data_IF_036403015361
#
_entry.id   IF_036403015361
#
_cell.length_a   1.000
_cell.length_b   1.000
_cell.length_c   1.000
_cell.angle_alpha   90.00
_cell.angle_beta   90.00
_cell.angle_gamma   90.00
#
_symmetry.space_group_name_H-M   'P 1'
#
loop_
_entity.id
_entity.type
_entity.pdbx_description
1 polymer ?
#
# COMPACT_ATOMS: atom_id res chain seq x y z
N UNK A 1 -4.30 12.30 6.94
CA UNK A 1 -3.85 11.11 6.31
C UNK A 1 -4.80 10.19 6.80
N UNK A 2 -4.57 8.85 6.18
CA UNK A 2 -4.78 7.71 6.35
C UNK A 2 -4.26 6.52 6.19
N UNK A 3 -4.38 5.44 7.00
CA UNK A 3 -3.82 4.18 6.83
C UNK A 3 -4.64 2.84 6.36
N UNK A 4 -4.32 2.04 5.73
CA UNK A 4 -4.70 0.30 5.77
C UNK A 4 -3.97 -0.47 6.29
N UNK A 5 -3.83 -1.09 7.57
CA UNK A 5 -3.62 -1.94 8.10
C UNK A 5 -3.81 -3.21 7.77
N UNK A 6 -2.53 -4.50 8.35
CA UNK A 6 -2.81 -5.95 8.35
C UNK A 6 -3.10 -6.31 7.04
N UNK A 7 -2.53 -5.91 5.91
CA UNK A 7 -2.75 -6.35 4.48
C UNK A 7 -1.72 -7.39 4.42
N UNK A 8 -1.88 -9.03 4.11
CA UNK A 8 -1.86 -10.14 3.89
C UNK A 8 -0.76 -9.59 2.46
N UNK A 9 0.35 -10.61 2.43
CA UNK A 9 1.84 -10.53 1.08
C UNK A 9 0.70 -10.88 -0.13
N UNK A 10 -0.22 -11.89 0.25
CA UNK A 10 -0.99 -12.11 -1.32
C UNK A 10 -1.93 -11.13 -1.48
N UNK A 11 -2.61 -10.56 -0.52
CA UNK A 11 -3.61 -9.14 -0.76
C UNK A 11 -2.94 -8.46 -1.33
N UNK A 12 -2.05 -8.09 -0.51
CA UNK A 12 -0.50 -6.76 -0.96
C UNK A 12 -0.51 -6.62 -2.32
N UNK A 13 0.23 -7.97 -3.50
CA UNK A 13 0.07 -8.11 -4.51
C UNK A 13 -0.69 -7.99 -5.35
N UNK A 14 -2.16 -8.59 -4.71
CA UNK A 14 -3.10 -8.29 -5.84
C UNK A 14 -3.80 -6.80 -6.06
N UNK A 15 -3.63 -5.76 -4.71
CA UNK A 15 -3.80 -4.47 -4.90
C UNK A 15 -3.17 -3.82 -5.52
N UNK A 16 -1.84 -4.15 -5.42
CA UNK A 16 -0.73 -3.62 -6.22
C UNK A 16 -0.97 -3.79 -7.66
N UNK A 17 -1.01 -4.86 -8.06
CA UNK A 17 -1.49 -5.11 -9.40
C UNK A 17 -2.53 -4.53 -10.24
N UNK A 18 -3.47 -5.07 -9.28
CA UNK A 18 -5.10 -3.94 -9.81
C UNK A 18 -4.83 -2.36 -9.61
N UNK A 19 -3.72 -1.76 -8.88
CA UNK A 19 -3.61 -0.47 -8.97
C UNK A 19 -2.86 -0.16 -10.40
N UNK A 20 -1.56 -1.02 -10.42
CA UNK A 20 -1.33 -0.47 -11.94
C UNK A 20 -1.90 -0.66 -13.00
N UNK A 21 -2.77 -1.98 -13.18
CA UNK A 21 -4.26 -2.24 -13.94
C UNK A 21 -4.92 -0.55 -13.92
N UNK A 22 -5.07 0.17 -13.03
CA UNK A 22 -6.04 1.20 -12.71
C UNK A 22 -4.88 2.37 -13.39
N UNK A 23 -3.59 2.56 -13.86
CA UNK A 23 -2.86 3.35 -14.31
C UNK A 23 -2.00 3.84 -12.73
N UNK A 24 -2.06 3.53 -11.45
CA UNK A 24 -0.67 3.94 -10.75
C UNK A 24 0.28 3.16 -10.74
N UNK A 25 1.52 4.15 -10.68
CA UNK A 25 2.77 3.73 -11.35
C UNK A 25 3.72 3.55 -10.04
N UNK A 26 4.30 2.37 -10.06
CA UNK A 26 5.29 2.37 -8.72
C UNK A 26 6.57 3.34 -8.78
N UNK A 27 6.72 4.92 -8.50
CA UNK A 27 7.70 5.63 -8.75
C UNK A 27 9.09 5.19 -8.08
N UNK A 28 8.60 4.02 -6.85
CA UNK A 28 10.00 3.90 -5.84
C UNK A 28 9.71 2.74 -4.96
N UNK A 29 10.76 2.08 -5.13
CA UNK A 29 10.90 0.55 -3.87
C UNK A 29 11.77 1.06 -3.17
N UNK A 30 12.18 0.14 -1.80
CA UNK A 30 13.08 0.22 -1.46
C UNK A 30 14.08 -1.19 -1.85
N UNK A 31 15.36 -0.74 -2.16
CA UNK A 31 16.21 -1.77 -1.99
C UNK A 31 17.74 -1.77 -0.74
N UNK A 32 17.38 -1.91 0.16
CA UNK A 32 18.24 -2.15 1.36
C UNK A 32 18.54 -3.46 0.98
N UNK A 33 19.62 -3.88 1.78
CA UNK A 33 19.94 -5.46 1.58
C UNK A 33 18.85 -6.51 2.54
N UNK A 34 18.17 -5.87 3.19
CA UNK A 34 16.85 -6.21 4.14
C UNK A 34 15.82 -6.05 3.44
N UNK A 35 15.28 -5.34 1.94
CA UNK A 35 14.39 -5.52 1.17
C UNK A 35 14.07 -6.78 1.00
N UNK A 36 12.07 -7.01 1.25
CA UNK A 36 11.91 -8.05 1.66
C UNK A 36 12.28 -9.38 2.61
N UNK A 37 13.00 -8.88 3.45
CA UNK A 37 13.57 -9.75 4.54
C UNK A 37 13.06 -9.48 6.10
N UNK A 38 13.21 -7.85 6.16
CA UNK A 38 13.35 -7.50 7.22
C UNK A 38 12.14 -6.39 7.25
N UNK A 39 12.30 -5.74 5.88
CA UNK A 39 11.67 -4.61 5.88
C UNK A 39 11.57 -4.29 4.45
N UNK A 40 10.35 -3.92 3.56
CA UNK A 40 10.05 -3.38 2.68
C UNK A 40 8.73 -2.08 2.45
N UNK A 41 9.52 -1.66 1.07
CA UNK A 41 8.31 -0.29 1.12
C UNK A 41 8.19 -0.09 -0.60
N UNK A 42 7.17 -0.23 -0.86
CA UNK A 42 6.47 0.41 -2.03
C UNK A 42 5.95 1.97 -2.22
N UNK A 43 6.32 2.75 -3.17
CA UNK A 43 5.43 3.69 -3.46
C UNK A 43 4.65 4.31 -4.70
N UNK A 44 3.43 4.07 -4.72
CA UNK A 44 2.78 4.23 -5.80
C UNK A 44 2.13 5.89 -5.82
N UNK A 45 1.77 6.11 -6.89
CA UNK A 45 1.33 7.42 -7.74
C UNK A 45 0.65 7.61 -8.48
N UNK A 46 -0.11 8.34 -8.46
CA UNK A 46 -1.53 8.37 -10.01
C UNK A 46 -1.80 9.93 -9.96
N UNK A 47 -1.96 10.82 -10.59
CA UNK A 47 -2.68 11.66 -10.75
C UNK A 47 -2.04 13.14 -9.67
N UNK A 48 -1.07 12.81 -9.14
CA UNK A 48 -0.37 13.72 -8.21
C UNK A 48 -0.75 13.54 -6.60
N UNK A 49 -1.85 11.71 -6.48
CA UNK A 49 -1.92 11.06 -5.80
C UNK A 49 -0.43 10.56 -4.88
N UNK A 50 -0.25 10.16 -3.69
CA UNK A 50 0.96 9.60 -3.50
C UNK A 50 0.38 8.77 -2.41
N UNK A 51 0.31 7.09 -2.74
CA UNK A 51 0.90 5.96 -1.76
C UNK A 51 1.79 5.53 -1.18
N UNK A 52 1.79 5.30 0.42
CA UNK A 52 2.77 4.49 0.77
C UNK A 52 2.46 3.71 1.73
N UNK A 53 3.07 2.01 0.80
CA UNK A 53 3.25 1.14 1.58
C UNK A 53 4.13 0.68 2.03
N UNK A 54 4.20 -0.18 3.26
CA UNK A 54 5.53 -0.79 4.00
C UNK A 54 4.50 -1.83 4.69
N UNK A 55 6.33 -2.86 4.90
CA UNK A 55 5.93 -4.18 5.22
C UNK A 55 6.96 -4.52 6.18
N UNK A 56 6.85 -4.87 7.28
CA UNK A 56 7.86 -5.05 8.26
C UNK A 56 7.63 -6.75 8.20
N UNK A 57 8.94 -7.46 9.14
CA UNK A 57 8.58 -8.57 9.27
C UNK A 57 7.82 -8.74 10.23
N UNK A 58 7.86 -8.16 11.53
CA UNK A 58 6.55 -8.38 12.78
C UNK A 58 5.50 -7.76 12.17
N UNK A 59 5.30 -6.95 11.05
CA UNK A 59 3.82 -6.84 11.13
C UNK A 59 3.59 -6.31 9.06
N UNK A 60 2.50 -7.29 9.06
CA UNK A 60 2.20 -7.37 7.54
C UNK A 60 1.35 -5.76 7.19
N UNK A 61 1.64 -5.82 5.58
CA UNK A 61 1.39 -4.50 4.91
C UNK A 61 0.80 -3.18 5.44
N UNK A 62 1.35 -2.13 5.22
CA UNK A 62 0.21 -1.14 5.75
C UNK A 62 0.50 -0.13 4.73
N UNK A 63 -0.82 0.15 3.92
CA UNK A 63 -1.14 1.14 3.26
C UNK A 63 -1.63 2.80 3.57
N UNK A 64 -0.80 3.82 3.25
CA UNK A 64 -1.10 5.19 3.88
C UNK A 64 -0.89 6.33 2.70
N UNK A 65 -1.66 7.08 2.91
CA UNK A 65 -2.14 8.10 1.42
C UNK A 65 -2.93 8.60 2.24
N UNK A 66 -3.26 9.98 1.30
CA UNK A 66 -4.94 10.58 1.41
C UNK A 66 -5.95 9.97 1.74
N UNK A 67 -7.01 10.33 2.75
CA UNK A 67 -7.66 9.57 3.30
C UNK A 67 -9.04 9.23 2.42
N UNK A 68 -9.53 9.88 1.32
CA UNK A 68 -10.45 10.06 0.21
C UNK A 68 -10.00 8.86 -0.03
N UNK A 69 -8.73 8.42 -0.87
CA UNK A 69 -8.09 7.23 -1.63
C UNK A 69 -7.87 5.79 -0.67
N UNK A 70 -7.74 6.52 0.50
CA UNK A 70 -7.66 5.22 1.52
C UNK A 70 -9.17 4.50 1.56
N UNK A 71 -9.78 5.22 2.10
CA UNK A 71 -11.33 4.60 1.86
C UNK A 71 -11.92 4.17 0.70
N UNK A 72 -11.70 4.73 -0.13
CA UNK A 72 -12.30 4.51 -1.24
C UNK A 72 -11.36 2.46 -1.81
N UNK A 73 -10.50 2.72 -1.39
CA UNK A 73 -9.46 1.28 -1.53
C UNK A 73 -9.72 0.49 -0.68
N UNK A 74 -9.95 0.91 0.98
CA UNK A 74 -10.82 0.48 1.46
C UNK A 74 -11.64 -0.74 1.67
N UNK A 75 -12.69 0.03 0.59
CA UNK A 75 -13.91 -0.13 0.25
C UNK A 75 -13.95 -1.17 -1.08
N UNK A 76 -12.92 -0.51 -1.59
CA UNK A 76 -13.08 -1.44 -2.66
C UNK A 76 -12.55 -3.06 -3.13
N UNK A 77 -11.43 -3.18 -1.80
CA UNK A 77 -11.11 -4.29 -1.51
C UNK A 77 -11.53 -5.14 -0.31
N UNK A 78 -12.25 -4.38 0.45
CA UNK A 78 -12.81 -5.37 1.64
C UNK A 78 -12.16 -5.35 2.76
N UNK A 79 -11.05 -4.22 2.88
CA UNK A 79 -9.78 -3.98 3.81
C UNK A 79 -10.49 -2.79 4.83
N UNK A 80 -10.12 -3.05 6.10
CA UNK A 80 -10.58 -2.66 7.15
C UNK A 80 -9.57 -0.83 7.13
N UNK A 81 -9.99 0.28 6.86
CA UNK A 81 -9.55 1.17 7.07
C UNK A 81 -9.90 2.06 8.88
N UNK A 82 -8.85 2.36 9.94
CA UNK A 82 -9.19 2.57 10.86
C UNK A 82 -10.27 4.35 10.58
N UNK A 83 -11.32 4.09 11.35
CA UNK A 83 -12.39 5.47 11.25
C UNK A 83 -11.73 6.91 11.58
N UNK A 84 -12.13 7.71 11.02
CA UNK A 84 -11.90 8.98 10.88
C UNK A 84 -11.54 9.91 11.98
#
# INVERSE_FOLDING_TARGET
MSSILEIPDATFLDIVSALEADGWEVYSRYWGMDAGIDHDCVRLRRHGVKLKCEWDRCDDWRMEGPKATIQQLAERFGLTAPPP
#
